data_IF_230304099947
#
_entry.id   IF_230304099947
#
_cell.length_a   1.000
_cell.length_b   1.000
_cell.length_c   1.000
_cell.angle_alpha   90.00
_cell.angle_beta   90.00
_cell.angle_gamma   90.00
#
_symmetry.space_group_name_H-M   'P 1'
#
loop_
_entity.id
_entity.type
_entity.pdbx_description
1 polymer ?
#
# COMPACT_ATOMS: atom_id res chain seq x y z
N UNK A 1 -14.43 -31.26 23.19
CA UNK A 1 -14.21 -29.58 22.84
C UNK A 1 -13.01 -29.41 22.01
N UNK A 2 -13.06 -28.81 20.92
CA UNK A 2 -12.50 -28.74 19.91
C UNK A 2 -11.80 -27.47 20.24
N UNK A 3 -10.76 -27.12 20.02
CA UNK A 3 -10.22 -25.76 20.23
C UNK A 3 -11.06 -25.27 18.94
N UNK A 4 -11.85 -24.20 18.78
CA UNK A 4 -12.61 -23.25 17.82
C UNK A 4 -11.85 -22.60 16.83
N UNK A 5 -11.77 -22.85 15.74
CA UNK A 5 -10.57 -22.18 14.86
C UNK A 5 -11.04 -20.29 15.12
N UNK A 6 -9.89 -19.79 15.09
CA UNK A 6 -9.63 -18.61 15.26
C UNK A 6 -11.01 -17.53 14.59
N UNK A 7 -11.94 -16.42 14.90
CA UNK A 7 -12.68 -16.00 14.59
C UNK A 7 -11.86 -14.85 13.75
N UNK A 8 -12.27 -14.66 12.66
CA UNK A 8 -11.69 -14.05 11.50
C UNK A 8 -11.42 -12.25 12.06
N UNK A 9 -10.37 -12.42 12.70
CA UNK A 9 -10.32 -10.88 13.61
C UNK A 9 -10.24 -9.44 12.13
N UNK A 10 -11.31 -8.47 13.15
CA UNK A 10 -11.58 -7.11 11.70
C UNK A 10 -10.07 -6.92 10.97
N UNK A 11 -9.72 -7.11 9.78
CA UNK A 11 -8.88 -6.51 9.49
C UNK A 11 -8.80 -4.98 8.87
N UNK A 12 -7.45 -4.70 9.56
CA UNK A 12 -7.18 -2.92 9.51
C UNK A 12 -7.79 -2.81 8.45
N UNK A 13 -7.60 -1.67 8.25
CA UNK A 13 -7.33 -0.43 6.83
C UNK A 13 -6.84 -1.20 5.67
N UNK A 14 -6.71 -1.43 4.44
CA UNK A 14 -6.17 -2.18 3.84
C UNK A 14 -5.70 -0.46 2.87
N UNK A 15 -4.84 -0.33 1.75
CA UNK A 15 -4.39 1.01 1.76
C UNK A 15 -3.81 0.21 -0.09
N UNK A 16 -4.13 0.95 -1.01
CA UNK A 16 -3.79 0.77 -2.52
C UNK A 16 -2.73 1.87 -2.52
N UNK A 17 -1.48 1.27 -3.17
CA UNK A 17 -0.29 2.22 -2.98
C UNK A 17 -0.43 1.49 -4.57
N UNK A 18 0.21 2.89 -5.55
CA UNK A 18 0.96 2.94 -7.22
C UNK A 18 2.23 4.01 -6.89
N UNK A 19 3.06 3.29 -7.32
CA UNK A 19 4.37 4.23 -6.83
C UNK A 19 5.46 4.16 -8.45
N UNK A 20 5.41 5.29 -9.01
CA UNK A 20 5.81 5.32 -10.37
C UNK A 20 7.50 5.44 -10.35
N UNK A 21 8.35 4.65 -11.04
CA UNK A 21 9.37 4.70 -11.40
C UNK A 21 9.77 5.52 -13.20
N UNK A 22 10.91 6.29 -13.20
CA UNK A 22 11.27 6.76 -14.76
C UNK A 22 11.81 5.53 -15.03
N UNK A 23 12.23 4.63 -16.06
CA UNK A 23 12.73 3.35 -16.82
C UNK A 23 11.71 2.04 -16.70
N UNK A 24 12.21 1.04 -16.77
CA UNK A 24 11.75 -0.22 -16.84
C UNK A 24 12.35 -1.26 -15.95
N UNK A 25 12.59 -0.45 -14.41
CA UNK A 25 12.97 -1.24 -13.11
C UNK A 25 11.92 -0.22 -11.74
N UNK A 26 11.84 -0.97 -11.01
CA UNK A 26 11.45 -0.19 -9.71
C UNK A 26 13.15 0.05 -9.24
N UNK A 27 13.02 0.86 -8.47
CA UNK A 27 14.05 1.26 -7.76
C UNK A 27 14.32 0.16 -6.35
N UNK A 28 15.31 -0.42 -6.28
CA UNK A 28 15.58 -1.69 -5.90
C UNK A 28 16.40 -0.98 -4.06
N UNK A 29 15.85 0.16 -3.98
CA UNK A 29 16.30 0.86 -2.53
C UNK A 29 14.56 0.67 -1.91
N UNK A 30 13.38 0.68 -2.31
CA UNK A 30 12.10 0.88 -1.38
C UNK A 30 11.78 -0.76 -1.06
N UNK A 31 12.63 -1.64 -1.74
CA UNK A 31 12.32 -3.19 -1.15
C UNK A 31 12.52 -3.53 0.89
N UNK A 32 13.68 -2.85 0.54
CA UNK A 32 14.28 -3.04 1.75
C UNK A 32 13.77 -1.99 2.98
N UNK A 33 13.28 -1.09 2.53
CA UNK A 33 11.81 0.14 3.50
C UNK A 33 10.62 -0.91 3.79
N UNK A 34 10.38 -1.21 2.68
CA UNK A 34 8.77 -2.21 2.72
C UNK A 34 9.24 -3.60 3.52
N UNK A 35 9.93 -4.42 3.74
CA UNK A 35 10.41 -5.51 4.51
C UNK A 35 10.45 -5.17 5.68
N UNK A 36 11.39 -3.77 5.84
CA UNK A 36 11.00 -3.23 6.99
C UNK A 36 9.76 -3.08 8.22
N UNK A 37 8.96 -2.34 6.99
CA UNK A 37 7.53 -2.26 7.70
C UNK A 37 6.44 -4.05 7.86
N UNK A 38 6.58 -4.70 7.17
CA UNK A 38 6.27 -5.87 7.45
C UNK A 38 7.40 -6.69 8.23
N UNK A 39 7.88 -6.49 8.85
CA UNK A 39 9.18 -7.24 9.77
C UNK A 39 8.52 -6.17 11.25
N UNK A 40 8.50 -5.09 10.69
CA UNK A 40 7.76 -4.31 12.66
C UNK A 40 6.87 -4.85 12.49
N UNK A 41 5.94 -5.55 11.83
CA UNK A 41 4.10 -5.87 12.23
C UNK A 41 3.66 -4.58 12.03
N UNK A 42 4.13 -3.88 11.13
CA UNK A 42 3.61 -2.58 11.16
C UNK A 42 2.13 -2.25 9.81
N UNK A 43 2.68 -3.56 9.13
CA UNK A 43 2.24 -3.23 7.89
C UNK A 43 2.15 -5.01 7.42
N UNK A 44 0.74 -5.42 6.82
CA UNK A 44 1.02 -6.79 6.01
C UNK A 44 0.66 -6.96 4.82
N UNK A 45 1.60 -7.05 3.58
CA UNK A 45 1.17 -7.20 2.56
C UNK A 45 0.26 -7.99 2.14
N UNK A 46 -0.92 -7.62 1.14
CA UNK A 46 -2.01 -8.72 0.51
C UNK A 46 -1.92 -8.71 -0.71
N UNK A 47 -1.58 -7.56 -1.06
CA UNK A 47 -1.00 -8.09 -2.96
C UNK A 47 -0.01 -7.30 -3.14
N UNK A 48 1.15 -7.77 -4.41
CA UNK A 48 1.82 -6.83 -4.92
C UNK A 48 1.96 -7.16 -6.40
N UNK A 49 2.32 -5.87 -7.68
CA UNK A 49 2.81 -6.38 -9.06
C UNK A 49 3.27 -5.34 -9.15
N UNK A 50 4.05 -5.45 -10.36
CA UNK A 50 4.84 -4.23 -11.03
C UNK A 50 4.10 -4.56 -12.89
N UNK A 51 4.16 -2.75 -12.92
CA UNK A 51 3.41 -2.40 -14.23
C UNK A 51 4.47 -1.88 -14.61
N UNK A 52 4.77 -2.18 -16.44
CA UNK A 52 5.53 -1.36 -16.79
C UNK A 52 4.82 -0.99 -18.08
N UNK A 53 5.18 0.45 -18.53
CA UNK A 53 4.88 0.89 -19.59
C UNK A 53 6.07 1.39 -20.49
N UNK A 54 6.39 0.88 -21.69
CA UNK A 54 7.15 1.07 -22.52
C UNK A 54 7.02 2.18 -23.30
N UNK A 55 7.34 2.46 -24.11
CA UNK A 55 8.12 4.40 -24.22
C UNK A 55 7.35 4.19 -25.67
N UNK A 56 6.72 3.06 -26.27
CA UNK A 56 5.71 2.64 -27.45
C UNK A 56 4.14 2.81 -27.03
N UNK A 57 3.97 2.45 -25.41
CA UNK A 57 2.60 2.45 -25.28
C UNK A 57 1.99 1.11 -24.72
N UNK A 58 2.64 0.05 -25.17
CA UNK A 58 3.13 -1.43 -24.75
C UNK A 58 3.30 -1.53 -22.78
N UNK A 59 1.90 -2.09 -22.78
CA UNK A 59 1.85 -2.70 -20.99
C UNK A 59 2.03 -4.07 -20.83
N UNK A 60 3.33 -4.09 -19.42
CA UNK A 60 3.27 -5.16 -19.21
C UNK A 60 3.07 -5.40 -17.76
N UNK A 61 2.63 -6.45 -16.95
CA UNK A 61 2.32 -7.01 -15.53
C UNK A 61 3.05 -7.85 -15.15
N UNK A 62 3.67 -7.50 -14.38
CA UNK A 62 4.21 -9.06 -13.43
C UNK A 62 4.06 -8.97 -11.86
N UNK A 63 3.66 -10.29 -11.81
CA UNK A 63 3.35 -10.41 -10.15
C UNK A 63 4.44 -10.59 -9.57
N UNK A 64 3.96 -10.77 -8.15
CA UNK A 64 4.99 -10.66 -7.25
C UNK A 64 5.89 -12.32 -7.50
N UNK A 65 5.03 -13.08 -7.77
CA UNK A 65 5.77 -14.84 -7.71
C UNK A 65 6.98 -14.77 -9.00
N UNK A 66 7.04 -14.21 -9.50
CA UNK A 66 7.58 -13.65 -11.13
C UNK A 66 8.72 -13.01 -10.71
N UNK A 67 8.79 -11.80 -9.78
CA UNK A 67 9.58 -11.15 -9.43
C UNK A 67 10.89 -11.19 -8.39
N UNK A 68 11.87 -11.24 -9.00
CA UNK A 68 13.17 -11.10 -8.57
C UNK A 68 13.28 -10.24 -7.89
N UNK A 69 12.72 -10.22 -6.41
CA UNK A 69 12.93 -8.99 -5.38
C UNK A 69 13.05 -9.34 -3.96
N UNK A 70 14.55 -9.52 -3.95
CA UNK A 70 14.93 -10.21 -2.45
C UNK A 70 14.57 -9.59 -1.17
N UNK A 71 13.54 -10.30 -0.51
CA UNK A 71 13.23 -9.65 0.95
C UNK A 71 12.02 -9.15 0.82
N UNK A 72 11.16 -9.48 -0.47
CA UNK A 72 9.63 -9.43 -0.08
C UNK A 72 9.06 -10.95 -0.40
N UNK A 73 10.04 -11.71 -0.34
CA UNK A 73 9.82 -13.42 -0.13
C UNK A 73 8.67 -13.95 0.79
N UNK A 74 9.06 -12.97 2.05
CA UNK A 74 7.66 -13.99 2.56
C UNK A 74 6.41 -13.34 2.72
N UNK A 75 6.10 -12.41 1.76
CA UNK A 75 5.11 -11.72 1.82
C UNK A 75 4.35 -12.89 1.43
N UNK A 76 2.50 -13.37 2.14
CA UNK A 76 1.49 -14.01 1.64
C UNK A 76 0.91 -12.78 0.59
N UNK A 77 1.03 -12.83 -0.73
CA UNK A 77 1.21 -12.61 -2.23
C UNK A 77 -0.27 -13.18 -2.56
N UNK A 78 -0.53 -14.17 -1.92
CA UNK A 78 -1.31 -15.36 -3.11
C UNK A 78 -2.53 -15.66 -2.50
N UNK A 79 -3.10 -14.70 -1.19
CA UNK A 79 -4.37 -14.67 -1.17
C UNK A 79 -5.83 -14.59 -1.60
N UNK A 80 -5.63 -13.16 -2.02
CA UNK A 80 -6.81 -12.83 -2.38
C UNK A 80 -6.96 -12.18 -4.32
N UNK A 81 -6.20 -11.96 -4.84
CA UNK A 81 -6.28 -11.58 -6.18
C UNK A 81 -7.26 -10.49 -6.19
N UNK A 82 -6.61 -8.96 -5.48
CA UNK A 82 -7.39 -7.99 -5.32
C UNK A 82 -7.21 -7.23 -6.37
N UNK A 83 -6.04 -7.33 -6.83
CA UNK A 83 -5.42 -6.34 -8.13
C UNK A 83 -6.30 -7.20 -9.24
N UNK A 84 -7.29 -7.23 -9.59
CA UNK A 84 -7.90 -7.46 -10.93
C UNK A 84 -7.90 -7.62 -12.16
N UNK A 85 -7.84 -7.86 -13.33
CA UNK A 85 -7.48 -7.92 -14.30
C UNK A 85 -7.77 -6.35 -14.88
N UNK A 86 -9.33 -5.96 -14.88
CA UNK A 86 -9.78 -4.74 -14.93
C UNK A 86 -9.25 -3.52 -13.97
N UNK A 87 -8.28 -4.23 -13.13
CA UNK A 87 -7.68 -2.42 -11.96
C UNK A 87 -6.23 -2.23 -12.92
N UNK A 88 -5.28 -3.28 -13.15
CA UNK A 88 -4.04 -3.07 -14.18
C UNK A 88 -4.22 -1.67 -15.28
N UNK A 89 -5.13 -2.15 -16.40
CA UNK A 89 -5.15 -0.74 -17.43
C UNK A 89 -5.28 0.37 -16.55
N UNK A 90 -5.98 0.54 -15.63
CA UNK A 90 -6.47 1.97 -15.05
C UNK A 90 -5.06 2.62 -14.73
N UNK A 91 -4.18 1.82 -13.81
CA UNK A 91 -2.83 1.96 -12.85
C UNK A 91 -1.86 2.46 -14.22
N UNK A 92 -2.09 1.54 -15.53
CA UNK A 92 -1.16 1.51 -16.74
C UNK A 92 -1.40 2.89 -17.40
N UNK A 93 -2.72 3.27 -18.01
CA UNK A 93 -3.14 4.34 -18.60
C UNK A 93 -2.34 5.92 -17.99
N UNK A 94 -2.64 5.76 -16.61
CA UNK A 94 -1.68 6.89 -15.46
C UNK A 94 -0.31 7.12 -15.69
N UNK A 95 0.50 5.70 -15.79
CA UNK A 95 2.00 5.58 -16.26
C UNK A 95 1.95 6.66 -17.31
N UNK A 96 3.34 7.18 -16.70
CA UNK A 96 4.57 8.11 -17.95
C UNK A 96 4.72 7.25 -18.94
N UNK A 97 5.32 7.52 -20.27
CA UNK A 97 5.69 6.55 -21.21
C UNK A 97 7.08 6.23 -20.74
N UNK A 98 7.78 4.94 -20.95
CA UNK A 98 9.20 4.56 -20.58
C UNK A 98 9.01 4.58 -18.65
N UNK A 99 7.98 4.15 -18.14
CA UNK A 99 7.82 4.40 -16.46
C UNK A 99 7.73 2.67 -16.48
N UNK A 100 7.83 2.28 -14.89
CA UNK A 100 7.65 1.35 -14.04
C UNK A 100 6.61 1.56 -12.87
N UNK A 101 5.75 1.39 -12.69
CA UNK A 101 4.75 0.89 -11.19
C UNK A 101 5.25 0.00 -10.08
N UNK A 102 5.68 0.07 -9.00
CA UNK A 102 5.48 -0.81 -7.26
C UNK A 102 3.65 -0.49 -7.38
N UNK A 103 3.06 -1.59 -7.13
CA UNK A 103 1.62 -1.56 -6.61
C UNK A 103 1.86 -2.41 -5.97
N UNK A 104 1.01 -1.81 -4.47
CA UNK A 104 0.95 -2.53 -3.19
C UNK A 104 -0.37 -2.33 -2.51
N UNK A 105 -0.94 -3.41 -2.58
CA UNK A 105 -2.35 -3.48 -1.49
C UNK A 105 -1.47 -4.07 -0.27
N UNK A 106 -1.67 -2.98 1.00
CA UNK A 106 -1.46 -3.91 2.24
C UNK A 106 -2.30 -3.47 3.25
N UNK A 107 -2.05 -4.46 4.41
CA UNK A 107 -2.93 -3.70 5.44
C UNK A 107 -2.56 -3.23 6.44
N UNK A 108 -2.81 -2.06 7.24
CA UNK A 108 -2.24 -1.26 8.64
C UNK A 108 -2.65 -2.03 9.65
N UNK A 109 -1.68 -2.71 10.13
CA UNK A 109 -1.82 -3.36 10.97
C UNK A 109 -2.27 -2.84 13.01
N UNK A 110 -0.96 -1.60 12.46
CA UNK A 110 -1.45 -0.62 13.71
C UNK A 110 -2.72 -0.18 14.19
N UNK A 111 -3.15 0.13 12.90
CA UNK A 111 -4.53 0.65 12.76
C UNK A 111 -5.89 -0.35 13.17
N UNK A 112 -5.36 -2.00 12.90
CA UNK A 112 -6.20 -2.37 13.50
C UNK A 112 -6.41 -2.69 15.18
N UNK A 113 -4.93 -2.80 15.68
CA UNK A 113 -4.78 -2.59 16.97
C UNK A 113 -5.04 -1.13 18.19
N UNK A 114 -4.99 -0.30 17.28
CA UNK A 114 -5.74 0.94 17.79
C UNK A 114 -7.46 0.79 17.88
N UNK A 115 -7.91 0.53 16.63
CA UNK A 115 -9.04 0.42 16.39
C UNK A 115 -9.59 -1.17 17.61
N UNK A 116 -9.03 -2.31 17.79
CA UNK A 116 -9.37 -3.02 18.93
C UNK A 116 -9.80 -2.59 20.01
N UNK A 117 -8.30 -1.74 20.89
CA UNK A 117 -8.73 -0.71 21.82
C UNK A 117 -9.40 0.20 22.13
N UNK A 118 -9.85 0.87 21.02
CA UNK A 118 -10.77 1.93 21.23
C UNK A 118 -12.04 1.01 21.15
N UNK A 119 -12.41 -0.11 20.39
CA UNK A 119 -13.95 -0.67 20.71
C UNK A 119 -13.70 -1.17 21.98
N UNK A 120 -12.47 -1.61 22.46
CA UNK A 120 -12.82 -2.67 24.04
C UNK A 120 -12.81 -1.26 25.09
N UNK A 121 -12.76 -0.15 25.13
CA UNK A 121 -12.62 1.23 25.54
C UNK A 121 -14.28 1.32 25.69
N UNK A 122 -15.52 1.10 24.12
CA UNK A 122 -16.44 1.61 24.28
C UNK A 122 -16.56 2.41 23.10
N UNK A 123 -15.30 3.04 23.13
CA UNK A 123 -15.18 4.02 21.38
C UNK A 123 -15.39 3.13 20.84
N UNK A 124 -16.15 4.68 19.29
CA UNK A 124 -16.40 4.37 18.27
C UNK A 124 -15.66 4.98 17.59
N UNK A 125 -14.72 4.19 16.77
CA UNK A 125 -13.58 4.68 15.73
C UNK A 125 -15.12 5.21 14.34
N UNK A 126 -14.90 6.73 14.17
CA UNK A 126 -15.93 7.32 13.12
C UNK A 126 -15.41 7.65 11.97
N UNK A 127 -14.28 7.78 10.97
CA UNK A 127 -13.62 7.75 10.50
C UNK A 127 -12.08 7.39 10.25
N UNK A 128 -11.47 7.42 9.54
CA UNK A 128 -9.95 6.78 8.95
C UNK A 128 -9.24 7.28 7.67
N UNK A 129 -9.39 8.41 7.19
CA UNK A 129 -8.84 8.84 5.93
C UNK A 129 -7.19 8.93 5.96
N UNK A 130 -6.95 9.19 4.93
CA UNK A 130 -5.55 9.36 4.48
C UNK A 130 -5.62 10.97 3.44
N UNK A 131 -4.60 12.24 4.16
CA UNK A 131 -4.74 13.26 3.82
C UNK A 131 -3.26 13.60 3.05
N UNK A 132 -3.38 14.02 1.80
CA UNK A 132 -1.88 14.17 1.22
C UNK A 132 -1.19 14.97 1.99
N UNK A 133 0.23 14.62 1.76
CA UNK A 133 1.53 14.98 2.95
C UNK A 133 1.11 17.07 2.44
N UNK A 134 1.39 16.92 0.79
CA UNK A 134 1.19 18.28 0.38
C UNK A 134 -0.33 19.45 0.63
N UNK A 135 -1.11 18.68 1.05
CA UNK A 135 -2.58 19.27 1.73
C UNK A 135 -2.50 19.49 3.15
N UNK A 136 -1.98 19.00 3.59
CA UNK A 136 -1.35 19.56 5.31
C UNK A 136 -0.32 20.23 4.83
N UNK A 137 0.83 20.06 4.13
CA UNK A 137 1.66 21.48 4.42
C UNK A 137 1.32 22.45 3.86
N UNK A 138 0.74 22.54 2.98
CA UNK A 138 -0.20 23.74 2.35
C UNK A 138 -0.85 24.94 3.85
N UNK A 139 -1.74 23.59 3.98
CA UNK A 139 -2.63 24.65 5.53
C UNK A 139 -1.69 24.62 6.49
N UNK A 140 -0.62 24.19 6.83
CA UNK A 140 0.22 24.44 8.10
C UNK A 140 0.87 26.29 7.32
N UNK A 141 1.12 26.21 6.23
CA UNK A 141 1.83 27.49 5.91
C UNK A 141 0.91 28.62 5.96
N UNK A 142 -0.19 28.15 5.93
CA UNK A 142 -1.81 29.18 5.62
C UNK A 142 -2.26 29.16 7.04
N UNK A 143 -1.83 29.15 8.17
CA UNK A 143 -2.15 29.02 9.33
C UNK A 143 -0.96 29.87 10.25
N UNK A 144 0.58 29.89 9.55
CA UNK A 144 1.65 30.65 10.37
C UNK A 144 1.64 31.82 9.98
N UNK A 145 1.08 31.77 8.58
CA UNK A 145 0.82 33.34 8.24
C UNK A 145 -0.29 34.20 8.76
N UNK A 146 -1.38 33.70 9.03
CA UNK A 146 -2.52 34.13 9.81
C UNK A 146 -2.06 34.76 11.33
N UNK A 147 -1.50 33.90 12.16
CA UNK A 147 -1.01 34.09 13.66
C UNK A 147 0.02 35.03 13.26
N UNK A 148 0.80 35.42 12.12
CA UNK A 148 2.11 36.60 11.90
C UNK A 148 1.19 37.50 11.25
N UNK A 149 0.33 38.05 11.48
CA UNK A 149 -0.31 39.55 11.27
C UNK A 149 -1.21 39.83 12.25
#
# INVERSE_FOLDING_TARGET
>A
MTAGEPRPGTRGPVEWIAIDFPGDVVDPAVVPEIARLVDAGTVRILDLLVVRRAAGGDIAVTELEDLDLPGLDAVDGDVLGLLGEDDLPLIAEELAPDSTALVVVWESLWAAELAAVVRGAGGVLLTHDRIPGSVVEAALVAADEVVGS
#
